data_IF_364516874412
#
_entry.id   IF_364516874412
#
_cell.length_a   1.000
_cell.length_b   1.000
_cell.length_c   1.000
_cell.angle_alpha   90.00
_cell.angle_beta   90.00
_cell.angle_gamma   90.00
#
_symmetry.space_group_name_H-M   'P 1'
#
loop_
_entity.id
_entity.type
_entity.pdbx_description
1 polymer ?
#
# COMPACT_ATOMS: atom_id res chain seq x y z
N UNK A 1 0.46 33.46 82.74
CA UNK A 1 -0.99 33.11 82.54
C UNK A 1 -1.23 33.62 81.08
N UNK A 2 -2.07 32.65 80.73
CA UNK A 2 -2.94 32.87 79.31
C UNK A 2 -2.57 34.09 78.21
N UNK A 3 -1.88 33.58 77.02
CA UNK A 3 -2.10 34.49 76.08
C UNK A 3 -2.36 33.46 75.18
N UNK A 4 -3.19 33.68 74.01
CA UNK A 4 -3.59 33.15 72.76
C UNK A 4 -2.47 32.48 71.99
N UNK A 5 -3.18 31.18 71.39
CA UNK A 5 -2.71 31.23 70.08
C UNK A 5 -4.04 30.50 68.71
N UNK A 6 -3.59 31.30 67.50
CA UNK A 6 -4.70 31.08 66.93
C UNK A 6 -3.73 30.12 65.86
N UNK A 7 -4.92 29.64 65.02
CA UNK A 7 -4.99 28.55 63.39
C UNK A 7 -4.34 27.46 63.57
N UNK A 8 -5.35 26.76 63.45
CA UNK A 8 -5.13 24.96 63.27
C UNK A 8 -6.18 24.93 62.32
N UNK A 9 -5.55 23.99 60.85
CA UNK A 9 -5.63 23.41 60.17
C UNK A 9 -7.65 22.90 59.62
N UNK A 10 -7.67 23.01 58.70
CA UNK A 10 -9.16 21.76 57.94
C UNK A 10 -8.79 22.32 56.53
N UNK A 11 -7.72 22.20 55.98
CA UNK A 11 -7.73 21.95 54.33
C UNK A 11 -8.66 20.21 54.05
N UNK A 12 -9.93 20.55 53.14
CA UNK A 12 -10.77 19.52 52.66
C UNK A 12 -10.08 19.28 51.21
N UNK A 13 -9.27 17.46 51.67
CA UNK A 13 -8.78 17.12 50.36
C UNK A 13 -10.79 16.87 49.21
N UNK A 14 -10.48 17.22 47.77
CA UNK A 14 -10.94 17.14 47.14
C UNK A 14 -10.54 16.72 45.61
N UNK A 15 -9.28 16.47 45.04
CA UNK A 15 -8.85 16.79 44.07
C UNK A 15 -9.52 15.69 42.84
N UNK A 16 -10.91 15.71 42.25
CA UNK A 16 -11.38 14.90 41.19
C UNK A 16 -10.42 15.01 40.14
N UNK A 17 -9.27 13.93 39.95
CA UNK A 17 -8.70 13.96 38.48
C UNK A 17 -9.14 13.45 37.45
N UNK A 18 -10.11 14.14 36.87
CA UNK A 18 -10.54 13.51 35.74
C UNK A 18 -9.62 13.00 34.30
N UNK A 19 -9.62 11.68 34.59
CA UNK A 19 -8.34 11.19 33.29
C UNK A 19 -9.39 11.08 32.32
N UNK A 20 -9.69 12.12 31.05
CA UNK A 20 -9.55 12.19 30.37
C UNK A 20 -9.04 10.83 29.26
N UNK A 21 -9.47 9.73 29.45
CA UNK A 21 -8.71 8.94 28.16
C UNK A 21 -9.18 9.04 27.00
N UNK A 22 -8.15 9.73 26.02
CA UNK A 22 -8.01 9.83 24.90
C UNK A 22 -7.76 8.95 24.00
N UNK A 23 -8.73 7.76 23.54
CA UNK A 23 -8.79 6.73 22.86
C UNK A 23 -8.39 7.26 21.38
N UNK A 24 -7.13 7.40 21.29
CA UNK A 24 -6.89 7.95 19.81
C UNK A 24 -6.87 6.66 19.05
N UNK A 25 -7.95 6.26 18.42
CA UNK A 25 -7.90 5.28 17.63
C UNK A 25 -7.03 5.76 16.79
N UNK A 26 -6.33 4.19 16.71
CA UNK A 26 -5.24 4.74 15.61
C UNK A 26 -5.41 4.91 14.13
N UNK A 27 -5.99 5.53 13.62
CA UNK A 27 -6.23 6.05 12.25
C UNK A 27 -5.21 5.10 11.29
N UNK A 28 -4.97 4.04 10.72
CA UNK A 28 -4.19 3.62 9.70
C UNK A 28 -3.17 4.43 9.51
N UNK A 29 -2.12 4.40 10.20
CA UNK A 29 -1.13 5.75 8.94
C UNK A 29 -0.91 5.62 7.88
N UNK A 30 -1.69 6.51 7.33
CA UNK A 30 -2.15 7.11 5.76
C UNK A 30 -0.65 6.98 4.92
N UNK A 31 -0.31 6.57 3.92
CA UNK A 31 1.05 7.05 3.50
C UNK A 31 0.94 8.63 2.78
N UNK A 32 1.86 9.31 3.60
CA UNK A 32 2.04 10.27 3.34
C UNK A 32 1.97 10.19 1.58
N UNK A 33 1.61 11.63 0.97
CA UNK A 33 1.06 11.87 -0.20
C UNK A 33 2.71 11.95 -0.93
N UNK A 34 3.60 12.44 -0.19
CA UNK A 34 4.97 12.72 -0.81
C UNK A 34 6.06 10.66 -1.18
N UNK A 35 5.38 10.14 -0.02
CA UNK A 35 5.87 8.82 -0.35
C UNK A 35 4.86 8.16 -1.35
N UNK A 36 3.53 8.55 -1.43
CA UNK A 36 3.25 7.96 -2.43
C UNK A 36 3.64 8.20 -3.71
N UNK A 37 3.81 10.10 -4.26
CA UNK A 37 4.36 10.36 -5.54
C UNK A 37 5.48 9.82 -5.96
N UNK A 38 6.27 9.63 -4.69
CA UNK A 38 7.46 9.08 -5.00
C UNK A 38 7.98 7.09 -5.79
N UNK A 39 6.59 6.75 -4.85
CA UNK A 39 6.37 5.50 -5.32
C UNK A 39 6.03 5.46 -6.73
N UNK A 40 4.87 6.26 -7.36
CA UNK A 40 4.49 6.44 -8.24
C UNK A 40 5.40 7.13 -9.53
N UNK A 41 6.81 7.67 -8.99
CA UNK A 41 7.62 8.34 -9.69
C UNK A 41 8.41 7.15 -10.22
N UNK A 42 8.80 6.25 -9.26
CA UNK A 42 9.84 4.65 -9.58
C UNK A 42 8.44 3.85 -10.41
N UNK A 43 7.50 3.71 -10.33
CA UNK A 43 6.34 3.14 -11.14
C UNK A 43 6.22 3.58 -12.67
N UNK A 44 6.26 4.90 -12.71
CA UNK A 44 6.25 5.19 -14.04
C UNK A 44 7.89 4.95 -14.98
N UNK A 45 9.20 4.83 -13.83
CA UNK A 45 10.30 4.88 -14.71
C UNK A 45 10.45 3.20 -15.10
N UNK A 46 9.46 2.62 -14.44
CA UNK A 46 9.54 1.05 -14.83
C UNK A 46 8.57 0.64 -15.80
N UNK A 47 7.83 1.27 -15.90
CA UNK A 47 6.52 1.30 -16.97
C UNK A 47 7.60 0.92 -18.39
N UNK A 48 7.13 -0.13 -19.35
CA UNK A 48 7.77 -0.11 -20.19
C UNK A 48 7.10 0.30 -21.69
N UNK A 49 8.09 1.07 -23.12
CA UNK A 49 7.02 1.42 -23.98
C UNK A 49 5.93 0.96 -24.71
N UNK A 50 5.52 -0.72 -24.35
CA UNK A 50 4.67 -1.56 -24.90
C UNK A 50 4.37 -2.54 -24.19
N UNK A 51 3.19 -3.12 -23.57
CA UNK A 51 2.68 -3.86 -22.58
C UNK A 51 1.63 -5.07 -23.85
N UNK A 52 1.89 -5.96 -23.71
CA UNK A 52 1.36 -7.17 -24.40
C UNK A 52 0.28 -8.13 -23.43
N UNK A 53 -0.88 -7.70 -23.20
CA UNK A 53 -1.64 -8.44 -22.10
C UNK A 53 -1.67 -10.20 -22.49
N UNK A 54 -2.55 -11.43 -21.86
CA UNK A 54 -2.37 -12.37 -22.51
C UNK A 54 -3.77 -12.26 -23.68
N UNK A 55 -4.43 -11.23 -23.70
CA UNK A 55 -5.37 -11.02 -24.80
C UNK A 55 -4.68 -11.10 -26.10
N UNK A 56 -3.89 -10.65 -26.49
CA UNK A 56 -2.91 -10.52 -27.45
C UNK A 56 -2.58 -9.00 -27.90
N UNK A 57 -3.47 -7.84 -27.55
CA UNK A 57 -3.52 -6.64 -27.98
C UNK A 57 -2.69 -6.15 -26.96
N UNK A 58 -1.39 -5.64 -27.85
CA UNK A 58 0.02 -4.71 -27.73
C UNK A 58 -0.63 -3.13 -27.54
N UNK A 59 -0.66 -2.73 -25.84
CA UNK A 59 -0.55 -1.64 -25.97
C UNK A 59 0.69 -0.86 -25.83
N UNK A 60 0.73 0.69 -26.59
CA UNK A 60 1.79 1.28 -26.80
C UNK A 60 1.31 2.69 -25.31
N UNK A 61 2.46 2.74 -25.02
CA UNK A 61 2.62 3.58 -23.97
C UNK A 61 3.12 4.92 -24.07
N UNK A 62 3.07 6.09 -24.06
CA UNK A 62 3.31 7.55 -24.48
C UNK A 62 3.93 7.73 -23.35
N UNK A 63 5.08 7.33 -23.00
CA UNK A 63 6.36 7.97 -22.61
C UNK A 63 6.64 9.06 -22.55
N UNK A 64 5.98 10.30 -23.27
CA UNK A 64 6.21 11.46 -23.69
C UNK A 64 5.22 12.14 -22.81
N UNK A 65 3.79 11.73 -22.61
CA UNK A 65 3.11 12.17 -21.97
C UNK A 65 2.63 11.24 -20.35
N UNK A 66 3.42 11.77 -19.66
CA UNK A 66 3.54 11.38 -18.01
C UNK A 66 2.20 11.49 -17.46
N UNK A 67 1.44 12.89 -17.30
CA UNK A 67 0.52 13.26 -16.89
C UNK A 67 -0.79 12.59 -17.47
N UNK A 68 -1.48 12.39 -18.66
CA UNK A 68 -2.39 11.30 -19.10
C UNK A 68 -2.44 9.78 -18.47
N UNK A 69 -1.27 9.66 -18.04
CA UNK A 69 -0.85 8.30 -17.75
C UNK A 69 -0.87 7.84 -15.99
N UNK A 70 -0.71 9.13 -15.28
CA UNK A 70 -0.67 8.88 -13.86
C UNK A 70 -2.52 9.07 -13.18
N UNK A 71 -2.47 7.98 -12.58
CA UNK A 71 -3.88 7.95 -11.60
C UNK A 71 -3.31 9.13 -10.32
N UNK A 72 -4.76 9.19 -9.84
CA UNK A 72 -4.35 10.42 -8.85
C UNK A 72 -4.13 9.74 -7.88
N UNK A 73 -3.08 10.45 -6.57
CA UNK A 73 -2.68 10.40 -5.96
C UNK A 73 -3.46 9.66 -5.04
N UNK A 74 -4.61 9.26 -4.75
CA UNK A 74 -5.93 9.01 -4.13
C UNK A 74 -5.74 7.47 -4.42
N UNK A 75 -5.44 7.47 -5.69
CA UNK A 75 -5.90 5.85 -6.51
C UNK A 75 -4.91 5.17 -6.34
N UNK A 76 -3.68 6.08 -6.15
CA UNK A 76 -2.11 5.61 -5.93
C UNK A 76 -1.49 5.37 -4.63
N UNK A 77 -2.27 5.79 -3.51
CA UNK A 77 -2.38 5.28 -2.30
C UNK A 77 -3.04 3.82 -2.11
N UNK A 78 -4.38 3.88 -2.60
CA UNK A 78 -4.78 2.44 -2.55
C UNK A 78 -4.32 1.05 -3.50
N UNK A 79 -3.62 1.33 -4.59
CA UNK A 79 -2.62 0.40 -5.18
C UNK A 79 -1.53 0.16 -4.52
N UNK A 80 -0.66 1.12 -3.96
CA UNK A 80 0.42 0.47 -2.93
C UNK A 80 -0.25 0.18 -1.74
N UNK A 81 -1.79 0.34 -0.90
CA UNK A 81 -1.68 -0.45 0.39
C UNK A 81 -2.29 -1.85 -0.23
N UNK A 82 -3.05 -2.17 -1.64
CA UNK A 82 -3.33 -3.78 -1.73
C UNK A 82 -1.76 -4.20 -2.09
N UNK A 83 -0.60 -3.64 -2.91
CA UNK A 83 0.41 -3.85 -3.29
C UNK A 83 1.23 -4.71 -1.90
N UNK A 84 1.19 -3.55 -0.69
CA UNK A 84 1.74 -4.29 0.46
C UNK A 84 1.19 -4.88 0.47
N UNK A 85 -0.02 -5.69 0.69
CA UNK A 85 -0.76 -7.31 1.57
C UNK A 85 -0.26 -8.11 0.23
N UNK A 86 -0.21 -7.49 -0.96
CA UNK A 86 0.63 -8.60 -2.03
C UNK A 86 1.92 -9.49 -1.38
N UNK A 87 2.82 -8.24 -1.20
CA UNK A 87 3.86 -8.38 -1.07
C UNK A 87 4.12 -9.29 0.46
N UNK A 88 3.51 -9.12 1.53
CA UNK A 88 3.47 -9.93 2.83
C UNK A 88 2.98 -10.85 2.69
N UNK A 89 1.86 -11.29 1.41
CA UNK A 89 1.11 -12.65 1.13
C UNK A 89 2.20 -13.29 0.54
N UNK A 90 3.29 -12.49 -0.17
CA UNK A 90 4.49 -13.75 -0.52
C UNK A 90 5.64 -14.09 0.07
N UNK A 91 6.01 -12.94 1.04
CA UNK A 91 6.84 -13.53 1.85
C UNK A 91 6.08 -14.54 3.21
N UNK A 92 4.73 -14.39 3.13
CA UNK A 92 4.47 -15.29 3.95
C UNK A 92 4.27 -16.80 2.81
N UNK A 93 4.65 -16.95 2.46
CA UNK A 93 3.97 -17.86 1.26
C UNK A 93 2.94 -18.34 1.34
N UNK A 94 1.74 -17.08 1.24
CA UNK A 94 0.70 -17.35 0.72
C UNK A 94 0.26 -17.11 -0.65
N UNK A 95 0.69 -17.73 -1.69
CA UNK A 95 0.17 -17.87 -2.89
C UNK A 95 -1.18 -17.52 -3.41
N UNK A 96 -1.80 -18.25 -2.97
CA UNK A 96 -3.33 -18.36 -3.05
C UNK A 96 -3.55 -16.49 -3.14
N UNK A 97 -3.60 -16.14 -1.90
CA UNK A 97 -4.06 -15.32 -1.69
C UNK A 97 -3.72 -13.75 -1.99
N UNK A 98 -2.23 -13.76 -2.35
CA UNK A 98 -1.14 -13.31 -3.33
C UNK A 98 -1.46 -12.88 -4.55
N UNK A 99 -2.28 -13.90 -5.12
CA UNK A 99 -3.46 -13.84 -6.63
C UNK A 99 -4.55 -13.56 -6.66
N UNK A 100 -5.17 -14.00 -5.49
CA UNK A 100 -6.81 -12.98 -5.19
C UNK A 100 -6.86 -11.62 -4.87
N UNK A 101 -5.76 -11.45 -3.90
CA UNK A 101 -5.52 -9.84 -3.79
C UNK A 101 -5.18 -8.70 -5.08
N UNK A 102 -4.26 -9.54 -5.51
CA UNK A 102 -3.64 -8.73 -7.20
C UNK A 102 -5.18 -8.54 -7.98
N UNK A 103 -5.43 -9.71 -8.36
CA UNK A 103 -6.81 -9.90 -9.20
C UNK A 103 -8.21 -9.37 -8.67
N UNK A 104 -8.22 -9.01 -7.29
CA UNK A 104 -9.63 -7.97 -7.68
C UNK A 104 -9.03 -6.63 -7.46
N UNK A 105 -8.02 -6.11 -7.39
CA UNK A 105 -7.51 -4.98 -7.48
C UNK A 105 -7.71 -4.57 -9.45
N UNK A 106 -7.01 -5.69 -10.40
CA UNK A 106 -7.14 -5.36 -11.66
C UNK A 106 -8.28 -5.76 -12.37
N UNK A 107 -9.17 -6.20 -11.90
CA UNK A 107 -11.03 -6.47 -12.06
C UNK A 107 -11.37 -5.64 -11.73
N UNK A 108 -11.69 -4.76 -10.49
CA UNK A 108 -12.20 -3.47 -10.33
C UNK A 108 -11.68 -2.40 -10.98
N UNK A 109 -10.42 -2.27 -11.39
CA UNK A 109 -10.18 -1.04 -11.98
C UNK A 109 -10.38 -1.46 -14.01
N UNK A 110 -10.21 -2.79 -13.95
CA UNK A 110 -10.51 -2.57 -15.58
C UNK A 110 -12.25 -2.97 -15.55
N UNK A 111 -13.26 -2.94 -14.81
CA UNK A 111 -14.50 -2.84 -14.68
C UNK A 111 -15.13 -1.99 -14.58
N UNK A 112 -14.54 -1.14 -13.58
CA UNK A 112 -14.70 0.35 -13.47
C UNK A 112 -15.23 1.43 -14.55
N UNK A 113 -14.68 1.11 -15.59
CA UNK A 113 -14.36 1.95 -17.15
C UNK A 113 -13.74 3.16 -16.74
N UNK A 114 -13.11 3.46 -15.55
CA UNK A 114 -12.63 5.22 -15.48
C UNK A 114 -11.79 4.79 -15.64
N UNK A 115 -10.73 3.71 -16.17
CA UNK A 115 -9.53 3.81 -16.50
C UNK A 115 -9.06 3.92 -18.16
N UNK A 116 -8.19 4.49 -18.61
CA UNK A 116 -7.27 4.48 -19.97
C UNK A 116 -6.84 2.90 -19.88
N UNK A 117 -6.93 2.00 -21.46
CA UNK A 117 -6.00 0.48 -21.19
C UNK A 117 -4.30 1.28 -20.79
N UNK A 118 -3.85 2.26 -20.72
CA UNK A 118 -2.54 3.05 -20.53
C UNK A 118 -2.20 2.65 -18.97
N UNK A 119 -3.51 3.57 -18.64
CA UNK A 119 -4.10 3.93 -17.08
C UNK A 119 -3.85 2.59 -16.38
N UNK A 120 -4.57 1.54 -16.76
CA UNK A 120 -4.46 0.20 -16.28
C UNK A 120 -3.32 -0.66 -15.99
N UNK A 121 -2.25 -0.28 -17.32
CA UNK A 121 -0.99 -0.83 -17.62
C UNK A 121 -0.45 -0.48 -16.12
N UNK A 122 -0.31 1.05 -15.91
CA UNK A 122 0.52 2.14 -15.12
C UNK A 122 -0.27 1.75 -13.79
N UNK A 123 -1.34 0.91 -13.48
CA UNK A 123 -2.04 0.66 -12.28
C UNK A 123 -1.09 -1.15 -11.98
N UNK A 124 -1.11 -1.35 -13.01
CA UNK A 124 -0.48 -2.76 -13.16
C UNK A 124 1.22 -2.71 -13.09
N UNK A 125 1.80 -2.09 -13.29
CA UNK A 125 3.26 -1.80 -12.75
C UNK A 125 2.96 -0.77 -11.19
N UNK A 126 2.79 0.04 -10.86
CA UNK A 126 2.51 0.43 -9.44
C UNK A 126 2.30 -0.53 -8.71
N UNK A 127 1.45 -1.44 -8.76
CA UNK A 127 1.51 -2.72 -7.80
C UNK A 127 2.42 -3.81 -8.22
N UNK A 128 3.27 -4.07 -9.28
CA UNK A 128 4.16 -4.65 -8.95
C UNK A 128 5.19 -4.38 -8.62
N UNK A 129 5.63 -2.85 -9.56
CA UNK A 129 7.26 -1.88 -8.19
C UNK A 129 7.04 -1.97 -7.05
N UNK A 130 5.70 -2.02 -6.57
CA UNK A 130 5.69 -1.68 -4.93
C UNK A 130 5.82 -3.40 -4.41
N UNK A 131 5.65 -3.96 -4.93
CA UNK A 131 5.69 -5.69 -4.69
C UNK A 131 7.04 -5.85 -4.47
N UNK A 132 8.27 -5.49 -5.72
CA UNK A 132 9.28 -6.25 -5.87
C UNK A 132 10.16 -5.20 -4.92
N UNK A 133 10.03 -3.64 -4.56
CA UNK A 133 10.56 -2.90 -3.78
C UNK A 133 10.33 -3.77 -1.73
N UNK A 134 9.16 -4.09 -1.87
CA UNK A 134 8.95 -4.46 -0.46
C UNK A 134 9.60 -6.37 0.01
N UNK A 135 9.78 -6.70 -1.31
CA UNK A 135 9.80 -8.29 -1.26
C UNK A 135 11.14 -8.25 -1.14
N UNK A 136 12.55 -7.11 -0.88
CA UNK A 136 13.34 -6.50 -1.69
C UNK A 136 14.21 -7.43 -2.71
N UNK A 137 13.75 -7.75 -4.01
CA UNK A 137 13.86 -7.67 -4.83
C UNK A 137 14.53 -6.29 -5.90
N UNK A 138 14.09 -4.88 -5.22
CA UNK A 138 14.59 -3.62 -5.59
C UNK A 138 14.82 -2.83 -4.62
N UNK A 139 16.50 -2.41 -4.23
CA UNK A 139 16.77 -2.10 -3.46
C UNK A 139 17.40 -0.37 -4.00
N UNK A 140 17.18 0.28 -2.91
CA UNK A 140 16.85 1.93 -3.26
C UNK A 140 18.77 2.08 -2.41
N UNK A 141 19.72 2.25 -3.97
CA UNK A 141 21.03 2.46 -2.86
C UNK A 141 21.40 4.18 -3.03
N UNK A 142 21.63 4.78 -2.30
CA UNK A 142 22.18 6.54 -2.82
C UNK A 142 23.72 6.12 -3.28
N UNK A 143 23.92 6.80 -4.43
CA UNK A 143 25.26 7.05 -5.23
C UNK A 143 26.04 8.08 -4.22
N UNK A 144 27.04 7.31 -3.52
CA UNK A 144 28.13 8.62 -2.96
C UNK A 144 28.45 9.54 -4.62
N UNK A 145 28.50 10.88 -4.46
CA UNK A 145 29.77 11.79 -4.90
C UNK A 145 28.50 12.03 -6.49
N UNK A 146 27.31 12.88 -6.21
CA UNK A 146 27.04 13.95 -7.27
C UNK A 146 26.10 14.57 -6.85
N UNK A 147 25.95 15.99 -7.28
CA UNK A 147 24.71 16.83 -6.43
C UNK A 147 23.18 16.63 -7.58
N UNK A 148 23.11 15.52 -7.63
CA UNK A 148 21.60 15.21 -8.26
C UNK A 148 21.17 14.01 -8.15
N UNK A 149 20.23 13.70 -7.22
CA UNK A 149 19.56 12.55 -6.45
C UNK A 149 18.59 11.59 -7.14
N UNK A 150 20.08 10.74 -8.14
CA UNK A 150 19.94 9.68 -8.77
C UNK A 150 19.89 8.54 -8.45
N UNK A 151 18.57 8.04 -7.71
CA UNK A 151 18.39 6.44 -7.08
C UNK A 151 18.17 5.63 -8.01
N UNK A 152 19.91 4.85 -7.79
CA UNK A 152 19.81 3.48 -8.99
C UNK A 152 19.08 2.14 -7.91
N UNK A 153 18.23 1.49 -8.55
CA UNK A 153 17.57 0.80 -8.37
C UNK A 153 18.30 -1.01 -8.71
N UNK A 154 18.88 -1.25 -7.65
CA UNK A 154 19.53 -2.70 -7.85
C UNK A 154 18.69 -3.91 -7.75
N UNK A 155 18.79 -5.02 -8.71
CA UNK A 155 18.12 -6.19 -8.17
C UNK A 155 18.71 -6.88 -7.36
N UNK A 156 17.95 -6.94 -6.08
CA UNK A 156 18.03 -7.52 -4.86
C UNK A 156 17.77 -9.35 -4.60
N UNK A 157 18.72 -10.42 -3.69
CA UNK A 157 17.76 -11.62 -3.62
C UNK A 157 16.87 -11.57 -2.53
N UNK A 158 15.50 -11.92 -2.79
CA UNK A 158 14.15 -12.21 -2.27
C UNK A 158 14.61 -12.14 -0.40
N UNK A 159 14.29 -11.81 0.72
CA UNK A 159 14.11 -12.06 1.66
C UNK A 159 13.79 -13.16 1.99
N UNK A 160 14.25 -14.16 2.62
CA UNK A 160 14.03 -15.70 3.01
C UNK A 160 13.44 -15.31 4.27
N UNK A 161 12.29 -15.00 4.76
CA UNK A 161 11.60 -14.69 5.55
C UNK A 161 10.03 -15.05 5.93
N UNK A 162 9.82 -16.30 6.77
CA UNK A 162 8.51 -16.93 7.27
C UNK A 162 8.15 -16.36 7.92
N UNK A 163 7.08 -15.85 7.70
CA UNK A 163 5.87 -15.32 8.90
C UNK A 163 5.52 -16.89 10.15
N UNK A 164 5.15 -16.27 10.95
CA UNK A 164 4.22 -16.79 12.30
C UNK A 164 2.77 -17.29 11.44
N UNK A 165 2.17 -17.82 12.30
CA UNK A 165 1.08 -18.43 12.27
C UNK A 165 -0.05 -17.35 12.64
N UNK A 166 0.16 -16.22 13.31
CA UNK A 166 -0.54 -14.75 13.58
C UNK A 166 -0.36 -14.51 12.48
N UNK A 167 1.00 -13.98 12.20
CA UNK A 167 1.26 -13.33 10.78
C UNK A 167 0.33 -13.57 9.70
N UNK A 168 0.51 -14.69 9.34
CA UNK A 168 -0.27 -15.81 8.25
C UNK A 168 -1.42 -15.64 8.23
N UNK A 169 -2.30 -15.60 9.04
CA UNK A 169 -3.64 -15.64 9.60
C UNK A 169 -3.86 -14.00 9.61
N UNK A 170 -3.16 -12.75 9.83
CA UNK A 170 -3.89 -11.81 9.64
C UNK A 170 -3.60 -11.04 8.19
N UNK A 171 -2.83 -11.63 8.02
CA UNK A 171 -2.40 -11.59 6.27
C UNK A 171 -3.70 -11.84 5.49
N UNK A 172 -4.36 -13.58 5.51
CA UNK A 172 -5.52 -13.96 4.96
C UNK A 172 -6.70 -12.92 5.32
N UNK A 173 -6.78 -12.16 6.47
CA UNK A 173 -8.12 -11.54 7.07
C UNK A 173 -7.86 -10.29 6.47
N UNK A 174 -6.97 -9.62 6.18
CA UNK A 174 -6.93 -8.67 5.53
C UNK A 174 -7.47 -8.38 3.76
N UNK A 175 -6.81 -9.38 3.39
CA UNK A 175 -6.83 -9.92 2.02
C UNK A 175 -8.13 -10.37 1.64
N UNK A 176 -8.73 -11.10 2.84
CA UNK A 176 -10.34 -11.38 2.58
C UNK A 176 -11.33 -10.13 2.13
N UNK A 177 -11.23 -9.16 3.79
CA UNK A 177 -11.65 -8.18 3.54
C UNK A 177 -11.64 -7.49 2.48
N UNK A 178 -10.62 -7.30 1.80
CA UNK A 178 -10.07 -6.44 0.85
C UNK A 178 -10.84 -7.34 -0.29
N UNK A 179 -11.15 -8.57 -0.83
CA UNK A 179 -11.40 -8.96 -1.91
C UNK A 179 -12.88 -9.18 -2.04
N UNK A 180 -13.16 -9.05 -0.96
CA UNK A 180 -14.96 -9.06 0.05
C UNK A 180 -15.56 -7.63 -0.63
N UNK A 181 -14.89 -6.77 -0.30
CA UNK A 181 -15.61 -5.65 -0.98
C UNK A 181 -14.93 -5.31 -2.46
N UNK A 182 -14.74 -5.92 -3.26
CA UNK A 182 -14.35 -6.21 -4.85
C UNK A 182 -15.67 -7.09 -5.60
N UNK A 183 -15.33 -6.89 -7.02
CA UNK A 183 -16.47 -7.71 -7.80
C UNK A 183 -15.48 -8.85 -7.45
N UNK A 184 -16.97 -9.94 -7.85
CA UNK A 184 -16.89 -11.65 -7.60
C UNK A 184 -15.74 -12.08 -8.43
N UNK A 185 -14.46 -12.49 -7.92
CA UNK A 185 -13.56 -13.15 -8.74
C UNK A 185 -14.49 -14.63 -9.79
N UNK A 186 -14.91 -15.16 -9.18
CA UNK A 186 -15.92 -16.28 -9.75
C UNK A 186 -16.75 -15.52 -11.27
N UNK A 187 -17.18 -14.59 -11.17
CA UNK A 187 -17.76 -13.82 -12.50
C UNK A 187 -16.69 -13.62 -13.77
N UNK A 188 -15.17 -13.61 -13.58
CA UNK A 188 -14.51 -13.17 -14.16
C UNK A 188 -13.72 -14.33 -15.07
N UNK A 189 -13.75 -15.84 -14.71
CA UNK A 189 -13.23 -16.68 -14.66
C UNK A 189 -14.02 -17.34 -16.10
N UNK A 190 -15.54 -17.05 -16.14
CA UNK A 190 -16.61 -18.03 -17.19
C UNK A 190 -16.47 -16.93 -18.09
N UNK A 191 -16.03 -15.64 -18.42
CA UNK A 191 -16.33 -15.07 -19.68
C UNK A 191 -14.78 -15.17 -20.63
N UNK A 192 -13.98 -16.53 -20.31
CA UNK A 192 -12.99 -16.84 -21.28
C UNK A 192 -13.78 -18.08 -22.50
N UNK A 193 -14.46 -18.25 -22.68
CA UNK A 193 -15.42 -19.17 -23.05
C UNK A 193 -16.43 -18.49 -24.07
N UNK A 194 -16.22 -17.60 -25.30
CA UNK A 194 -17.15 -17.33 -26.43
C UNK A 194 -16.42 -17.07 -27.34
#
# INVERSE_FOLDING_TARGET
>A
MRNSYAAGISFGLSAAVFLTLSASQSVAQELSERSVKTIMNYAWSYTPDKFTPPNGKTIFIDKKNREKMMVPVAKGREVIRVARLTAHAQICDLREDQVKNYRSLMLRETKSKQWTEQQIVYINQLHLTTVMMLVGKLQIVKKDGDTDKKVVVKEGKAAAKTCTAEQKSKVKELITKYVSSGPALASAANKKVK
#
